data_IF_559527735257
#
_entry.id   IF_559527735257
#
_cell.length_a   1.000
_cell.length_b   1.000
_cell.length_c   1.000
_cell.angle_alpha   90.00
_cell.angle_beta   90.00
_cell.angle_gamma   90.00
#
_symmetry.space_group_name_H-M   'P 1'
#
loop_
_entity.id
_entity.type
_entity.pdbx_description
1 polymer ?
#
# COMPACT_ATOMS: atom_id res chain seq x y z
N UNK A 1 -27.38 -11.27 -1.53
CA UNK A 1 -25.63 -11.63 -2.10
C UNK A 1 -24.97 -11.72 -0.51
N UNK A 2 -24.36 -12.88 -0.59
CA UNK A 2 -24.03 -13.09 0.60
C UNK A 2 -22.18 -12.97 0.49
N UNK A 3 -22.44 -12.06 1.47
CA UNK A 3 -20.72 -11.73 1.91
C UNK A 3 -20.00 -12.49 2.61
N UNK A 4 -19.08 -13.53 2.15
CA UNK A 4 -18.20 -14.67 2.24
C UNK A 4 -16.97 -13.74 2.67
N UNK A 5 -16.63 -13.46 3.79
CA UNK A 5 -15.74 -12.83 4.34
C UNK A 5 -14.80 -14.27 5.52
N UNK A 6 -14.70 -15.28 4.30
CA UNK A 6 -13.78 -16.48 4.59
C UNK A 6 -12.18 -16.18 4.99
N UNK A 7 -12.01 -16.17 6.59
CA UNK A 7 -10.68 -15.95 7.38
C UNK A 7 -10.16 -17.66 7.24
N UNK A 8 -8.70 -17.41 6.32
CA UNK A 8 -8.17 -18.80 6.75
C UNK A 8 -6.96 -18.86 8.00
N UNK A 9 -6.93 -19.79 8.14
CA UNK A 9 -6.03 -20.32 9.18
C UNK A 9 -4.37 -20.56 9.20
N UNK A 10 -3.77 -20.11 9.83
CA UNK A 10 -2.79 -20.57 9.05
C UNK A 10 -1.75 -20.79 10.30
N UNK A 11 -0.32 -21.50 10.03
CA UNK A 11 0.29 -21.98 11.36
C UNK A 11 1.96 -21.16 11.24
N UNK A 12 2.33 -20.75 12.07
CA UNK A 12 3.60 -20.16 12.70
C UNK A 12 4.64 -20.59 13.13
N UNK A 13 5.74 -20.95 12.96
CA UNK A 13 6.88 -20.91 13.47
C UNK A 13 7.58 -20.18 14.22
N UNK A 14 7.47 -19.38 15.42
CA UNK A 14 7.99 -18.41 16.36
C UNK A 14 9.19 -18.22 16.97
N UNK A 15 10.07 -17.33 17.35
CA UNK A 15 10.73 -17.54 18.54
C UNK A 15 10.31 -17.42 20.06
N UNK A 16 10.16 -17.83 21.08
CA UNK A 16 9.32 -18.05 22.09
C UNK A 16 9.36 -16.57 22.82
N UNK A 17 10.57 -15.44 22.44
CA UNK A 17 10.42 -14.45 23.23
C UNK A 17 9.59 -13.51 22.36
N UNK A 18 9.24 -13.97 21.01
CA UNK A 18 8.88 -13.33 20.24
C UNK A 18 6.74 -13.52 20.83
N UNK A 19 6.42 -14.61 20.84
CA UNK A 19 5.12 -15.07 21.65
C UNK A 19 4.89 -14.67 22.87
N UNK A 20 5.84 -14.44 23.54
CA UNK A 20 6.32 -14.07 24.73
C UNK A 20 5.55 -12.63 24.91
N UNK A 21 6.31 -11.83 24.20
CA UNK A 21 5.73 -10.05 23.53
C UNK A 21 4.50 -10.16 22.92
N UNK A 22 4.04 -10.98 22.01
CA UNK A 22 2.06 -10.88 21.46
C UNK A 22 1.55 -10.92 22.84
N UNK A 23 1.79 -12.15 23.53
CA UNK A 23 0.84 -12.24 24.94
C UNK A 23 0.65 -11.07 25.50
N UNK A 24 2.03 -10.55 26.52
CA UNK A 24 1.65 -9.51 26.86
C UNK A 24 1.37 -7.95 26.95
N UNK A 25 1.30 -7.48 24.99
CA UNK A 25 0.50 -6.93 24.34
C UNK A 25 -1.16 -7.32 24.48
N UNK A 26 -1.79 -8.63 24.54
CA UNK A 26 -2.97 -9.52 24.73
C UNK A 26 -3.40 -9.05 25.91
N UNK A 27 -2.43 -9.88 26.75
CA UNK A 27 -2.77 -9.29 28.33
C UNK A 27 -3.03 -8.02 28.99
N UNK A 28 -2.30 -6.94 28.39
CA UNK A 28 -2.78 -5.38 28.46
C UNK A 28 -3.99 -4.98 27.89
N UNK A 29 -4.46 -6.03 27.06
CA UNK A 29 -5.97 -5.63 26.36
C UNK A 29 -5.62 -4.39 25.29
N UNK A 30 -4.04 -4.14 25.04
CA UNK A 30 -3.95 -3.31 23.62
C UNK A 30 -4.42 -3.81 22.57
N UNK A 31 -4.49 -5.35 22.17
CA UNK A 31 -5.12 -5.63 20.97
C UNK A 31 -6.23 -7.26 21.75
N UNK A 32 -7.56 -7.40 21.37
CA UNK A 32 -8.16 -8.21 21.73
C UNK A 32 -8.10 -9.89 21.83
N UNK A 33 -7.61 -9.78 20.90
CA UNK A 33 -6.34 -11.05 20.98
C UNK A 33 -5.42 -11.54 19.93
N UNK A 34 -4.64 -12.50 19.74
CA UNK A 34 -3.47 -12.65 19.16
C UNK A 34 -3.38 -12.40 17.26
N UNK A 35 -4.93 -13.05 17.11
CA UNK A 35 -5.05 -13.09 15.36
C UNK A 35 -5.05 -11.79 15.01
N UNK A 36 -5.96 -11.07 16.01
CA UNK A 36 -6.44 -9.71 15.83
C UNK A 36 -4.89 -8.58 15.56
N UNK A 37 -4.02 -9.32 16.79
CA UNK A 37 -2.44 -8.41 16.85
C UNK A 37 -1.85 -8.69 15.49
N UNK A 38 -2.19 -10.13 15.38
CA UNK A 38 -1.23 -10.43 13.62
C UNK A 38 -1.74 -10.10 12.56
N UNK A 39 -2.65 -9.87 12.57
CA UNK A 39 -3.66 -9.38 11.23
C UNK A 39 -2.83 -8.15 10.76
N UNK A 40 -3.40 -7.03 12.19
CA UNK A 40 -2.66 -5.67 11.90
C UNK A 40 -1.40 -5.25 11.86
N UNK A 41 -0.64 -6.73 12.49
CA UNK A 41 0.76 -6.42 11.97
C UNK A 41 0.99 -6.72 11.00
N UNK A 42 0.78 -8.09 10.05
CA UNK A 42 0.63 -7.79 8.84
C UNK A 42 -0.07 -7.22 7.62
N UNK A 43 -1.03 -6.46 8.01
CA UNK A 43 -1.38 -5.53 7.37
C UNK A 43 -0.49 -4.34 7.09
N UNK A 44 0.21 -3.85 8.51
CA UNK A 44 0.97 -2.88 8.68
C UNK A 44 2.17 -3.39 7.99
N UNK A 45 3.02 -4.22 8.02
CA UNK A 45 4.27 -4.74 7.25
C UNK A 45 3.69 -4.68 5.90
N UNK A 46 2.81 -4.58 5.38
CA UNK A 46 2.68 -4.81 3.79
C UNK A 46 2.34 -3.85 3.08
N UNK A 47 1.62 -3.24 3.81
CA UNK A 47 1.78 -1.53 3.48
C UNK A 47 2.85 -1.31 3.52
N UNK A 48 4.05 -1.45 4.34
CA UNK A 48 4.82 -0.45 4.56
C UNK A 48 5.82 -0.63 3.44
N UNK A 49 6.04 -2.14 3.14
CA UNK A 49 6.91 -2.46 1.68
C UNK A 49 6.09 -2.16 0.31
N UNK A 50 4.47 -2.00 0.15
CA UNK A 50 4.09 -1.14 -0.64
C UNK A 50 4.59 0.45 -1.37
N UNK A 51 4.37 1.24 0.30
CA UNK A 51 4.84 2.53 -0.07
C UNK A 51 6.60 2.33 -0.45
N UNK A 52 7.00 1.73 0.21
CA UNK A 52 8.81 1.61 -0.23
C UNK A 52 9.07 1.62 -1.42
N UNK A 53 8.43 0.54 -2.01
CA UNK A 53 8.39 0.34 -3.84
C UNK A 53 7.81 1.23 -4.36
N UNK A 54 6.73 1.78 -4.16
CA UNK A 54 6.09 2.87 -4.65
C UNK A 54 7.09 4.52 -4.26
N UNK A 55 7.76 4.58 -3.45
CA UNK A 55 9.10 5.69 -3.32
C UNK A 55 10.19 5.50 -4.28
N UNK A 56 10.19 4.34 -4.43
CA UNK A 56 11.72 3.72 -4.89
C UNK A 56 11.23 4.17 -6.33
N UNK A 57 9.92 3.60 -6.99
CA UNK A 57 9.20 4.07 -8.23
C UNK A 57 9.78 5.33 -8.40
N UNK A 58 9.06 6.40 -7.31
CA UNK A 58 8.89 7.61 -8.00
C UNK A 58 10.14 8.28 -7.44
N UNK A 59 11.00 7.83 -6.95
CA UNK A 59 12.51 8.39 -6.86
C UNK A 59 13.13 8.38 -8.60
N UNK A 60 12.85 7.73 -9.55
CA UNK A 60 13.32 7.28 -10.32
C UNK A 60 12.48 8.40 -12.02
N UNK A 61 11.58 8.95 -11.38
CA UNK A 61 10.82 10.12 -12.17
C UNK A 61 12.01 11.43 -12.09
N UNK A 62 12.18 12.37 -13.38
CA UNK A 62 12.66 12.98 -13.53
C UNK A 62 11.60 14.22 -13.76
N UNK A 63 11.41 15.08 -12.75
CA UNK A 63 10.13 16.01 -12.40
C UNK A 63 10.26 16.84 -13.61
N UNK A 64 11.55 17.63 -14.05
CA UNK A 64 11.47 18.11 -14.84
C UNK A 64 11.13 17.71 -16.70
N UNK A 65 11.97 15.93 -16.93
CA UNK A 65 11.52 16.03 -17.83
C UNK A 65 9.90 15.42 -17.71
N UNK A 66 9.18 14.77 -17.03
CA UNK A 66 7.95 14.56 -16.97
C UNK A 66 7.52 15.77 -17.28
N UNK A 67 7.52 17.18 -16.92
CA UNK A 67 6.49 18.38 -17.05
C UNK A 67 7.07 18.51 -18.77
N UNK A 68 8.24 18.76 -19.24
CA UNK A 68 8.66 18.67 -20.80
C UNK A 68 7.51 17.83 -21.39
N UNK A 69 7.84 16.47 -21.20
CA UNK A 69 6.88 15.54 -21.70
C UNK A 69 4.76 15.82 -22.24
N UNK A 70 4.56 16.26 -20.47
CA UNK A 70 3.14 16.74 -20.22
C UNK A 70 2.86 17.70 -21.13
N UNK A 71 4.25 18.45 -21.38
CA UNK A 71 3.01 20.35 -21.98
C UNK A 71 3.78 19.80 -23.66
N UNK A 72 4.78 19.39 -24.18
CA UNK A 72 4.91 18.91 -25.46
C UNK A 72 3.45 17.89 -25.64
N UNK A 73 2.61 16.89 -25.46
CA UNK A 73 1.75 15.90 -25.40
C UNK A 73 0.35 17.20 -25.00
N UNK A 74 0.23 18.02 -24.20
CA UNK A 74 -0.75 19.46 -24.71
C UNK A 74 -0.58 19.72 -25.89
N UNK A 75 0.54 20.33 -25.93
CA UNK A 75 0.55 21.07 -27.40
C UNK A 75 0.30 20.56 -28.91
N UNK A 76 0.69 19.24 -28.61
CA UNK A 76 0.87 18.10 -30.10
C UNK A 76 -1.07 17.84 -30.14
N UNK A 77 -1.63 18.47 -29.08
CA UNK A 77 -2.72 18.10 -28.69
C UNK A 77 -4.06 18.94 -29.28
N UNK A 78 -3.06 20.19 -28.72
CA UNK A 78 -4.31 21.50 -29.19
C UNK A 78 -3.73 21.26 -30.75
N UNK A 79 -2.73 20.72 -31.12
CA UNK A 79 -2.42 21.37 -32.70
C UNK A 79 -3.18 20.39 -33.82
N UNK A 80 -3.23 19.13 -32.76
CA UNK A 80 -4.51 18.10 -33.37
C UNK A 80 -5.93 18.72 -33.80
N UNK A 81 -6.78 19.12 -32.16
CA UNK A 81 -8.65 19.62 -32.16
C UNK A 81 -8.27 20.71 -32.42
N UNK A 82 -7.43 21.99 -32.35
CA UNK A 82 -7.45 23.26 -32.65
C UNK A 82 -7.56 23.78 -31.14
N UNK A 83 -7.44 25.35 -31.21
CA UNK A 83 -7.85 25.68 -29.46
C UNK A 83 -9.18 26.24 -29.64
N UNK A 84 -9.78 24.65 -29.29
CA UNK A 84 -11.43 25.01 -29.04
C UNK A 84 -12.04 23.58 -29.11
N UNK A 85 -10.87 22.46 -29.30
CA UNK A 85 -11.37 20.92 -28.72
C UNK A 85 -12.48 20.59 -28.15
N UNK A 86 -14.29 20.52 -28.70
CA UNK A 86 -14.94 19.34 -27.67
C UNK A 86 -15.08 18.35 -29.37
N UNK A 87 -14.90 17.61 -28.03
CA UNK A 87 -15.65 16.11 -29.03
C UNK A 87 -16.82 16.16 -29.43
#
# INVERSE_FOLDING_TARGET
MIKQTKHAKISATLPLSLLVKVDNLVKKSEYPNRSALIEIALIQMLRAQMDAKIEAEAAKLNTQAEIAEAEEGMQDYSDIVGQGGTF
#
